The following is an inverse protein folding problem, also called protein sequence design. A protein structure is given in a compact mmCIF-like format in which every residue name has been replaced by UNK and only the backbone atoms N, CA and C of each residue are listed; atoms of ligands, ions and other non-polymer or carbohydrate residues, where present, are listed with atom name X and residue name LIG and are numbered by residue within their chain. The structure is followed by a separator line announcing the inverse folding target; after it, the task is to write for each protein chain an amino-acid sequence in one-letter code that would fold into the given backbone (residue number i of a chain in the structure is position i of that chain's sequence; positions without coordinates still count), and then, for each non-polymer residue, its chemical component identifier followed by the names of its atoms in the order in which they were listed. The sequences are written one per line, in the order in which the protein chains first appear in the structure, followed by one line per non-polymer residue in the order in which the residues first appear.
data_IF_964206993838
#
_entry.id   IF_964206993838
#
_cell.length_a   1.000
_cell.length_b   1.000
_cell.length_c   1.000
_cell.angle_alpha   90.00
_cell.angle_beta   90.00
_cell.angle_gamma   90.00
#
_symmetry.space_group_name_H-M   'P 1'
#
loop_
_entity.id
_entity.type
_entity.pdbx_description
1 polymer ?
#
# COMPACT_ATOMS: atom_id res chain seq x y z
N UNK A 1 -21.43 14.41 8.46
CA UNK A 1 -21.04 13.90 10.03
C UNK A 1 -19.54 13.62 10.12
N UNK A 2 -18.75 14.47 10.99
CA UNK A 2 -17.47 14.21 11.13
C UNK A 2 -17.26 12.77 11.70
N UNK A 3 -16.78 11.73 11.07
CA UNK A 3 -15.81 10.36 11.64
C UNK A 3 -14.13 10.72 11.90
N UNK A 4 -13.84 11.54 13.39
CA UNK A 4 -12.47 11.23 13.93
C UNK A 4 -12.25 9.88 14.16
N UNK A 5 -11.19 9.24 13.68
CA UNK A 5 -10.92 8.19 14.10
C UNK A 5 -9.52 7.50 13.66
N UNK A 6 -8.14 8.44 14.06
CA UNK A 6 -6.82 8.31 14.26
C UNK A 6 -6.73 7.13 14.75
N UNK A 7 -6.05 6.46 14.33
CA UNK A 7 -5.21 5.34 14.66
C UNK A 7 -4.68 4.13 13.81
N UNK A 8 -3.83 4.39 12.96
CA UNK A 8 -2.91 3.39 12.12
C UNK A 8 -1.80 3.94 12.04
N UNK A 9 -0.51 3.27 13.40
CA UNK A 9 0.42 2.94 13.32
C UNK A 9 1.41 3.16 12.48
N UNK A 10 2.06 4.42 12.69
CA UNK A 10 3.22 5.09 12.05
C UNK A 10 4.33 3.88 12.92
N UNK A 11 4.64 3.14 11.99
CA UNK A 11 6.13 2.18 12.61
C UNK A 11 7.22 3.13 12.47
N UNK A 12 6.85 4.17 13.46
CA UNK A 12 8.36 4.72 13.71
C UNK A 12 8.63 4.62 15.20
N UNK A 13 9.82 3.75 15.42
CA UNK A 13 10.62 3.84 16.45
C UNK A 13 10.88 5.76 16.65
N UNK A 14 10.20 6.03 17.62
CA UNK A 14 10.46 7.70 17.91
C UNK A 14 11.57 8.23 18.04
N UNK A 15 12.11 8.86 16.77
CA UNK A 15 13.30 9.34 16.73
C UNK A 15 14.20 10.02 18.09
N UNK A 16 13.05 9.97 18.83
CA UNK A 16 13.62 10.90 20.29
C UNK A 16 14.35 10.16 21.10
N UNK A 17 14.79 8.42 20.66
CA UNK A 17 15.50 7.90 21.89
C UNK A 17 17.12 7.27 20.94
N UNK A 18 17.41 7.87 20.00
CA UNK A 18 18.35 7.33 19.00
C UNK A 18 19.02 8.76 19.64
N UNK A 19 19.63 9.56 19.96
CA UNK A 19 20.48 10.30 20.58
C UNK A 19 20.87 10.73 21.81
N UNK A 20 21.20 9.40 22.52
CA UNK A 20 22.44 9.47 23.63
C UNK A 20 23.38 8.89 23.62
N UNK A 21 24.69 10.03 23.37
CA UNK A 21 25.95 9.54 24.26
C UNK A 21 27.12 9.63 23.20
N UNK A 22 27.69 10.52 22.32
CA UNK A 22 29.10 10.44 21.98
C UNK A 22 29.75 11.75 22.01
N UNK A 23 30.22 11.84 23.24
CA UNK A 23 31.11 13.72 22.58
C UNK A 23 32.38 13.01 21.58
N UNK A 24 31.57 13.43 20.47
CA UNK A 24 32.51 13.54 18.90
C UNK A 24 31.69 14.61 18.17
N UNK A 25 33.11 15.86 17.52
CA UNK A 25 32.25 16.68 17.03
C UNK A 25 31.07 16.73 16.27
N UNK A 26 30.21 17.29 17.02
CA UNK A 26 28.60 17.22 16.53
C UNK A 26 29.03 18.52 14.87
N UNK A 27 28.40 16.84 13.97
CA UNK A 27 28.39 17.71 12.91
C UNK A 27 27.65 18.79 12.73
N UNK A 28 27.58 19.31 11.33
CA UNK A 28 26.27 20.32 11.15
C UNK A 28 24.99 19.53 10.98
N UNK A 29 25.30 18.32 10.43
CA UNK A 29 24.53 17.56 10.49
C UNK A 29 23.42 17.10 11.55
N UNK A 30 24.16 16.66 12.60
CA UNK A 30 23.69 16.37 13.97
C UNK A 30 23.26 17.36 14.77
N UNK A 31 23.83 18.95 14.55
CA UNK A 31 22.97 19.76 15.20
C UNK A 31 21.77 20.02 14.02
N UNK A 32 20.87 19.80 13.06
CA UNK A 32 20.34 20.22 12.20
C UNK A 32 19.33 19.12 12.79
N UNK A 33 19.65 17.64 12.98
CA UNK A 33 18.71 16.90 13.76
C UNK A 33 18.06 16.94 14.64
N UNK A 34 19.20 17.58 16.34
CA UNK A 34 18.80 17.81 17.54
C UNK A 34 17.60 19.30 17.44
N UNK A 35 18.40 20.06 16.40
CA UNK A 35 17.32 21.21 16.57
C UNK A 35 16.27 21.25 16.42
N UNK A 36 15.81 20.19 15.03
CA UNK A 36 14.46 19.43 14.50
C UNK A 36 13.53 18.74 15.88
N UNK A 37 14.09 17.67 16.29
CA UNK A 37 13.41 17.66 17.46
C UNK A 37 12.91 18.59 18.22
N UNK A 38 13.31 19.97 18.60
CA UNK A 38 12.13 20.75 19.67
C UNK A 38 11.77 21.34 18.41
N UNK A 39 11.79 21.62 17.28
CA UNK A 39 10.88 22.41 16.49
C UNK A 39 9.86 21.72 15.94
N UNK A 40 8.68 22.77 15.63
CA UNK A 40 7.36 22.81 15.40
C UNK A 40 6.95 23.05 13.92
N UNK A 41 6.20 22.77 13.13
CA UNK A 41 6.01 22.90 11.54
C UNK A 41 7.10 23.28 10.86
N UNK A 42 6.95 24.42 10.13
CA UNK A 42 7.68 24.34 9.08
C UNK A 42 9.33 24.52 9.58
N UNK A 43 9.42 25.01 10.15
CA UNK A 43 10.55 25.18 11.23
C UNK A 43 11.41 23.52 11.28
N UNK A 44 10.49 23.02 11.92
CA UNK A 44 11.26 21.09 12.10
C UNK A 44 11.18 20.96 10.15
N UNK A 45 10.63 20.87 9.64
CA UNK A 45 11.19 20.50 8.21
C UNK A 45 12.12 20.93 7.19
N UNK A 46 12.62 22.50 7.58
CA UNK A 46 13.63 23.01 6.84
C UNK A 46 15.07 22.65 7.81
N UNK A 47 14.86 22.67 9.37
CA UNK A 47 16.12 21.37 9.64
C UNK A 47 16.33 20.42 9.50
N UNK A 48 15.44 19.60 9.00
CA UNK A 48 15.24 17.89 8.12
C UNK A 48 15.83 18.59 6.91
N UNK A 49 15.42 19.04 6.25
CA UNK A 49 16.21 19.65 4.72
C UNK A 49 17.15 19.93 4.81
N UNK A 50 17.80 20.81 5.68
CA UNK A 50 19.39 21.26 6.00
C UNK A 50 20.23 20.08 6.11
N UNK A 51 19.58 18.86 7.21
CA UNK A 51 20.27 17.94 7.63
C UNK A 51 20.67 16.88 6.37
N UNK A 52 19.38 16.70 5.65
CA UNK A 52 20.10 15.30 4.27
C UNK A 52 20.37 16.12 3.09
N UNK A 53 20.37 17.76 3.13
CA UNK A 53 20.99 18.60 2.09
C UNK A 53 22.85 18.53 2.67
N UNK A 54 23.00 18.30 3.92
CA UNK A 54 24.63 17.86 4.30
C UNK A 54 24.43 16.12 3.81
N UNK A 55 24.09 15.45 4.60
CA UNK A 55 24.37 13.78 4.50
C UNK A 55 22.64 13.12 3.99
N UNK A 56 22.80 13.14 2.64
CA UNK A 56 21.76 12.00 2.43
C UNK A 56 21.82 10.86 2.25
N UNK A 57 22.90 10.40 2.53
CA UNK A 57 22.64 8.48 3.17
C UNK A 57 22.56 8.33 4.22
N UNK A 58 22.42 9.20 5.63
CA UNK A 58 22.01 9.14 6.87
C UNK A 58 20.24 9.74 6.73
N UNK A 59 19.54 8.29 7.12
CA UNK A 59 18.07 8.47 7.30
C UNK A 59 17.52 9.23 7.99
N UNK A 60 17.91 10.08 9.31
CA UNK A 60 17.34 10.55 10.55
C UNK A 60 16.54 11.80 9.73
N UNK A 61 17.07 12.35 8.93
CA UNK A 61 16.62 13.75 8.33
C UNK A 61 15.15 13.26 7.51
N UNK A 62 15.73 12.08 6.84
CA UNK A 62 14.28 11.29 5.77
C UNK A 62 13.43 10.68 6.51
N UNK A 63 13.28 10.35 7.63
CA UNK A 63 12.61 9.26 8.27
C UNK A 63 12.03 10.82 9.30
N UNK A 64 12.41 12.09 9.41
CA UNK A 64 12.42 12.72 10.46
C UNK A 64 11.11 13.95 9.49
N UNK A 65 11.43 14.26 8.07
CA UNK A 65 10.81 14.47 7.09
C UNK A 65 9.23 13.70 6.94
N UNK A 66 9.33 12.46 7.24
CA UNK A 66 7.79 11.66 6.78
C UNK A 66 6.95 11.71 7.96
N UNK A 67 7.64 11.46 8.71
CA UNK A 67 7.16 11.95 10.27
C UNK A 67 6.66 13.10 10.88
N UNK A 68 7.14 14.02 10.26
CA UNK A 68 6.93 15.93 10.60
C UNK A 68 5.39 16.03 9.48
N UNK A 69 5.55 15.73 8.15
CA UNK A 69 4.46 15.76 7.13
C UNK A 69 3.26 14.82 8.08
N UNK A 70 3.48 13.27 8.32
CA UNK A 70 2.15 12.96 8.37
C UNK A 70 1.75 13.08 10.22
N UNK A 71 2.13 14.09 11.01
CA UNK A 71 2.15 14.22 11.79
C UNK A 71 0.47 14.85 12.12
N UNK A 72 -0.21 14.90 11.38
CA UNK A 72 -1.33 15.85 11.65
C UNK A 72 -2.60 14.97 10.66
N UNK A 73 -2.11 14.30 10.23
CA UNK A 73 -2.38 13.12 9.35
C UNK A 73 -3.10 13.91 7.75
N UNK A 74 -2.53 14.79 7.13
CA UNK A 74 -3.03 14.97 6.52
C UNK A 74 -1.80 15.86 5.48
N UNK A 75 -1.45 14.64 4.19
CA UNK A 75 -1.05 15.04 3.23
C UNK A 75 -0.62 15.89 2.00
N UNK A 76 -0.38 17.04 2.38
CA UNK A 76 -1.06 17.80 0.77
C UNK A 76 0.20 17.86 0.07
N UNK A 77 -0.28 18.74 -1.17
CA UNK A 77 0.24 18.68 -2.32
C UNK A 77 2.06 19.35 -2.19
N UNK A 78 1.41 20.37 -1.67
CA UNK A 78 3.05 21.20 -1.54
C UNK A 78 4.30 20.06 -0.67
N UNK A 79 3.43 19.36 0.20
CA UNK A 79 5.01 18.01 1.34
C UNK A 79 4.79 16.97 0.01
N UNK A 80 4.07 16.46 -0.66
CA UNK A 80 4.24 16.08 -1.76
C UNK A 80 5.37 16.49 -2.52
N UNK A 81 5.24 17.84 -2.99
CA UNK A 81 6.33 18.55 -4.36
C UNK A 81 7.70 19.11 -3.38
N UNK A 82 7.26 19.14 -2.58
CA UNK A 82 8.58 18.68 -0.87
C UNK A 82 9.78 17.29 -1.08
N UNK A 83 9.30 16.70 -1.14
CA UNK A 83 9.54 15.13 -0.88
C UNK A 83 10.43 15.28 -1.45
N UNK A 84 9.24 15.03 -2.78
CA UNK A 84 9.96 14.85 -4.61
C UNK A 84 10.87 15.98 -5.06
N UNK A 85 10.85 16.92 -4.35
CA UNK A 85 11.90 18.26 -5.12
C UNK A 85 13.03 17.32 -4.02
N UNK A 86 13.00 17.35 -2.61
CA UNK A 86 14.24 16.65 -1.56
C UNK A 86 14.95 15.47 -2.22
N UNK A 87 14.38 14.75 -2.68
CA UNK A 87 14.94 13.23 -3.62
C UNK A 87 15.73 13.43 -4.96
N UNK A 88 15.19 14.59 -5.79
CA UNK A 88 15.88 14.68 -7.34
C UNK A 88 16.78 15.66 -6.76
N UNK A 89 17.08 16.73 -5.61
CA UNK A 89 18.27 17.73 -5.55
C UNK A 89 19.51 17.18 -5.65
N UNK A 90 20.04 17.81 -5.73
CA UNK A 90 21.69 17.62 -6.16
C UNK A 90 22.23 19.00 -5.14
N UNK A 91 21.96 19.30 -3.58
CA UNK A 91 22.43 20.02 -2.89
C UNK A 91 23.65 19.78 -2.58
N UNK A 92 24.39 21.66 -2.11
CA UNK A 92 25.82 21.66 -2.02
C UNK A 92 26.56 21.32 -3.47
N UNK A 93 26.11 21.06 -4.84
CA UNK A 93 26.96 20.88 -5.92
C UNK A 93 27.03 19.21 -6.26
N UNK A 94 26.28 18.59 -5.77
CA UNK A 94 26.27 16.72 -5.73
C UNK A 94 26.14 16.15 -7.36
N UNK A 95 27.18 15.86 -7.40
CA UNK A 95 27.11 14.97 -9.26
C UNK A 95 25.61 13.54 -9.22
N UNK A 96 25.44 13.42 -8.18
CA UNK A 96 24.24 12.62 -7.72
C UNK A 96 23.19 13.57 -6.74
N UNK A 97 21.99 13.07 -7.16
CA UNK A 97 20.49 13.39 -7.14
C UNK A 97 20.65 12.57 -5.24
N UNK A 98 19.98 13.70 -4.25
CA UNK A 98 20.13 12.72 -3.00
C UNK A 98 19.25 11.36 -2.88
N UNK A 99 18.52 10.91 -4.29
CA UNK A 99 17.66 9.52 -3.63
C UNK A 99 18.71 8.53 -4.30
N UNK A 100 19.60 8.64 -5.14
CA UNK A 100 21.03 8.18 -5.47
C UNK A 100 21.99 7.77 -4.92
N UNK A 101 22.13 8.60 -3.83
CA UNK A 101 23.06 8.37 -2.80
C UNK A 101 22.20 8.03 -1.77
N UNK A 102 21.25 8.69 -1.05
CA UNK A 102 20.41 7.87 0.12
C UNK A 102 20.60 6.22 0.00
N UNK A 103 20.10 5.44 -1.46
CA UNK A 103 19.78 4.23 -1.26
C UNK A 103 21.30 3.47 -1.38
N UNK A 104 22.53 3.90 -0.94
CA UNK A 104 23.51 3.31 -0.99
C UNK A 104 23.61 2.81 0.85
N UNK A 105 22.50 3.82 1.64
CA UNK A 105 22.40 3.08 3.25
C UNK A 105 20.49 2.56 2.54
N UNK A 106 20.79 1.04 2.67
CA UNK A 106 19.88 0.08 2.19
C UNK A 106 18.92 0.07 2.68
N UNK A 107 19.23 -0.48 4.70
CA UNK A 107 18.38 -0.01 5.60
C UNK A 107 17.68 1.00 5.62
N UNK A 108 18.37 2.20 5.65
CA UNK A 108 17.65 3.68 5.89
C UNK A 108 16.51 3.48 4.74
N UNK A 109 17.25 3.08 3.53
CA UNK A 109 15.91 3.47 2.42
C UNK A 109 15.14 2.90 1.86
N UNK A 110 15.11 1.67 2.35
CA UNK A 110 13.55 0.73 2.52
C UNK A 110 12.95 1.35 4.14
N UNK A 111 13.07 1.27 5.47
CA UNK A 111 12.41 2.56 6.50
C UNK A 111 11.73 3.48 5.69
N UNK A 112 12.37 4.24 5.13
CA UNK A 112 11.62 5.73 4.29
C UNK A 112 10.51 5.18 3.45
N UNK A 113 11.29 3.94 2.52
CA UNK A 113 10.20 3.68 1.51
C UNK A 113 8.73 3.30 1.83
N UNK A 114 9.03 2.13 3.24
CA UNK A 114 7.70 1.50 3.76
C UNK A 114 7.43 2.81 4.28
N UNK A 115 7.88 3.62 5.25
CA UNK A 115 6.94 4.56 6.00
C UNK A 115 6.01 6.07 4.83
N UNK A 116 7.44 5.77 3.85
CA UNK A 116 6.52 7.04 2.80
C UNK A 116 5.47 5.89 2.02
N UNK A 117 5.17 5.27 1.22
CA UNK A 117 4.25 4.15 0.93
C UNK A 117 3.36 3.94 1.80
N UNK A 118 3.22 4.10 3.47
CA UNK A 118 1.90 4.31 3.93
C UNK A 118 1.88 5.82 4.05
N UNK A 119 2.72 6.81 4.28
CA UNK A 119 1.99 8.35 4.09
C UNK A 119 1.31 8.66 2.84
N UNK A 120 1.67 7.89 1.85
CA UNK A 120 0.48 7.52 0.33
C UNK A 120 -0.50 7.40 -0.08
N UNK A 121 -0.57 6.31 1.18
CA UNK A 121 -1.71 5.17 1.09
C UNK A 121 -2.63 5.72 2.29
N UNK A 122 -2.28 5.93 3.63
CA UNK A 122 -3.25 6.65 4.55
C UNK A 122 -3.73 8.08 4.98
N UNK A 123 -2.49 8.47 4.28
CA UNK A 123 -3.38 10.01 5.18
C UNK A 123 -4.17 10.51 3.99
N UNK A 124 -4.93 11.79 4.77
CA UNK A 124 -6.08 12.28 3.85
C UNK A 124 -5.36 13.51 3.67
N UNK A 125 -6.30 14.37 2.61
CA UNK A 125 -5.52 15.01 1.60
C UNK A 125 -5.34 14.75 0.20
N UNK A 126 -4.92 15.60 -0.14
CA UNK A 126 -4.50 16.04 -1.77
C UNK A 126 -3.04 15.91 -2.41
N UNK A 127 -1.97 15.02 -1.23
CA UNK A 127 -0.62 14.85 -1.84
C UNK A 127 -0.97 13.06 -1.56
N UNK A 128 -2.14 12.30 -0.66
CA UNK A 128 -2.23 11.18 -1.12
C UNK A 128 -2.75 10.53 -2.53
N UNK A 129 -1.53 9.54 -2.60
CA UNK A 129 -2.08 8.92 -3.97
C UNK A 129 -1.28 7.66 -3.89
N UNK A 130 -2.42 6.60 -3.81
CA UNK A 130 -2.77 5.43 -3.82
C UNK A 130 -1.02 4.78 -4.71
N UNK A 131 -1.51 5.48 -6.22
CA UNK A 131 -0.52 4.43 -7.42
C UNK A 131 0.76 5.03 -6.87
N UNK A 132 1.28 6.41 -6.35
CA UNK A 132 2.74 6.86 -5.80
C UNK A 132 2.76 5.32 -4.55
N UNK A 133 2.15 5.06 -3.94
CA UNK A 133 2.32 4.14 -2.62
C UNK A 133 3.08 3.10 -3.42
N UNK A 134 2.17 2.57 -3.91
CA UNK A 134 2.52 1.74 -5.08
C UNK A 134 3.91 1.14 -5.29
N UNK A 135 4.69 2.16 -5.96
CA UNK A 135 5.79 2.60 -6.30
C UNK A 135 6.75 2.30 -4.97
N UNK A 136 6.51 3.11 -4.00
CA UNK A 136 7.57 2.71 -2.47
C UNK A 136 7.03 1.39 -1.84
N UNK A 137 6.12 1.15 -1.81
CA UNK A 137 5.78 -0.38 -1.43
C UNK A 137 6.81 -1.40 -2.28
N UNK A 138 6.83 -1.55 -3.31
CA UNK A 138 7.49 -2.14 -4.75
C UNK A 138 9.27 -2.00 -4.13
N UNK A 139 9.64 -1.04 -3.91
CA UNK A 139 10.83 -0.94 -3.04
C UNK A 139 11.10 -2.09 -1.95
N UNK A 140 10.04 -2.31 -1.02
CA UNK A 140 10.18 -2.81 0.02
C UNK A 140 9.72 -4.35 -0.67
N UNK A 141 9.24 -4.45 -1.17
CA UNK A 141 9.12 -6.08 -1.95
C UNK A 141 10.01 -6.20 -2.78
N UNK A 142 10.84 -5.69 -3.75
CA UNK A 142 12.26 -6.33 -4.29
C UNK A 142 13.34 -6.24 -3.23
N UNK A 143 13.71 -6.12 -1.92
CA UNK A 143 14.27 -5.71 -0.86
C UNK A 143 14.48 -7.08 -0.24
N UNK A 144 16.19 -8.13 -0.16
CA UNK A 144 16.26 -9.07 0.35
C UNK A 144 16.25 -8.87 1.17
N UNK A 145 15.26 -8.74 2.47
CA UNK A 145 15.12 -8.54 4.23
C UNK A 145 15.62 -9.88 4.47
N UNK A 146 16.20 -10.73 4.03
CA UNK A 146 16.60 -11.79 5.02
C UNK A 146 17.47 -11.63 5.89
N UNK A 147 19.04 -11.19 5.05
CA UNK A 147 20.02 -10.59 5.23
C UNK A 147 20.58 -9.31 5.86
N UNK A 148 19.24 -8.04 6.01
CA UNK A 148 19.58 -7.01 5.62
C UNK A 148 19.14 -6.32 7.40
N UNK A 149 20.38 -5.58 8.16
CA UNK A 149 20.07 -5.22 9.40
C UNK A 149 19.22 -3.86 9.60
N UNK A 150 17.70 -4.14 10.09
CA UNK A 150 16.83 -2.76 10.30
C UNK A 150 16.91 -2.70 11.61
N UNK A 151 18.36 -2.97 12.35
CA UNK A 151 18.35 -2.73 13.55
C UNK A 151 17.02 -2.89 14.41
N UNK A 152 16.64 -1.79 15.42
CA UNK A 152 15.07 -2.35 15.87
C UNK A 152 14.26 -2.84 15.27
N UNK A 153 13.90 -2.17 13.76
CA UNK A 153 12.89 -3.17 12.97
C UNK A 153 13.20 -4.44 12.52
N UNK A 154 14.16 -4.90 12.71
CA UNK A 154 14.08 -6.37 12.76
C UNK A 154 13.21 -7.38 12.83
N UNK A 155 12.25 -7.55 14.00
CA UNK A 155 11.21 -7.80 14.32
C UNK A 155 10.11 -7.73 13.17
N UNK A 156 9.97 -6.36 12.72
CA UNK A 156 8.90 -6.45 11.84
C UNK A 156 9.44 -6.71 10.33
N UNK A 157 10.29 -7.00 10.13
CA UNK A 157 10.30 -7.69 8.68
C UNK A 157 9.45 -8.20 7.68
N UNK A 158 8.95 -9.16 8.09
CA UNK A 158 7.73 -10.23 8.26
C UNK A 158 6.45 -9.35 7.60
N UNK A 159 6.52 -8.80 8.82
CA UNK A 159 5.22 -7.86 8.83
C UNK A 159 5.06 -6.63 7.66
N UNK A 160 5.94 -5.52 7.66
CA UNK A 160 6.41 -4.86 6.61
C UNK A 160 6.30 -5.36 5.19
N UNK A 161 6.71 -6.76 4.99
CA UNK A 161 7.09 -7.27 3.46
C UNK A 161 5.29 -7.64 2.98
N UNK A 162 5.08 -8.30 4.14
CA UNK A 162 3.23 -8.40 4.00
C UNK A 162 2.43 -7.45 3.81
N UNK A 163 2.79 -6.28 4.57
CA UNK A 163 1.99 -5.13 4.27
C UNK A 163 2.23 -4.15 2.86
N UNK A 164 3.72 -4.28 2.61
CA UNK A 164 3.93 -3.91 1.17
C UNK A 164 3.52 -4.47 0.09
N UNK A 165 3.12 -6.18 0.42
CA UNK A 165 2.96 -6.66 -1.01
C UNK A 165 1.45 -6.23 -1.29
N UNK A 166 0.38 -7.02 -0.20
CA UNK A 166 -0.94 -6.11 -0.04
C UNK A 166 -0.83 -5.00 -0.41
N UNK A 167 -0.67 -3.87 0.10
CA UNK A 167 -0.83 -2.54 -0.23
C UNK A 167 -0.05 -2.36 -1.69
N UNK A 168 1.02 -2.63 -1.72
CA UNK A 168 1.33 -2.29 -3.17
C UNK A 168 0.77 -3.32 -4.57
N UNK A 169 0.29 -3.99 -4.03
CA UNK A 169 -0.98 -5.37 -5.27
C UNK A 169 -1.79 -4.13 -5.40
N UNK A 170 -2.65 -3.54 -4.66
CA UNK A 170 -3.85 -2.99 -4.40
C UNK A 170 -3.71 -1.42 -5.05
N UNK A 171 -3.01 -0.96 -4.72
CA UNK A 171 -2.55 0.09 -5.28
C UNK A 171 -1.57 -0.07 -6.84
N UNK A 172 -0.87 -0.69 -7.03
CA UNK A 172 -0.56 -0.79 -8.56
C UNK A 172 -1.72 -1.16 -9.53
N UNK A 173 -2.36 -2.41 -8.92
CA UNK A 173 -3.71 -2.17 -9.81
C UNK A 173 -4.89 -1.25 -10.20
N UNK A 174 -4.94 -0.63 -9.43
CA UNK A 174 -5.60 0.95 -9.04
C UNK A 174 -5.15 1.83 -10.90
N UNK A 175 -4.12 2.04 -10.67
CA UNK A 175 -3.39 2.60 -11.56
C UNK A 175 -3.29 2.03 -13.65
N UNK A 176 -3.82 0.48 -13.24
CA UNK A 176 -2.80 0.08 -14.22
C UNK A 176 -4.23 -1.07 -15.24
N UNK A 177 -5.28 -1.42 -14.14
CA UNK A 177 -6.08 -2.24 -14.75
C UNK A 177 -6.96 -2.04 -15.85
N UNK A 178 -7.41 -2.45 -16.70
CA UNK A 178 -7.71 -2.20 -18.01
C UNK A 178 -7.25 -0.81 -19.05
N UNK A 179 -5.85 -0.74 -19.03
CA UNK A 179 -5.10 0.69 -19.73
C UNK A 179 -4.69 -0.70 -20.65
N UNK A 180 -4.54 -0.10 -21.79
CA UNK A 180 -4.09 -0.92 -23.21
C UNK A 180 -2.24 0.32 -23.13
N UNK A 181 -1.19 -0.58 -23.69
CA UNK A 181 -0.35 0.24 -24.27
C UNK A 181 0.00 0.56 -25.69
N UNK A 182 0.94 1.78 -25.78
CA UNK A 182 0.60 2.17 -27.20
C UNK A 182 0.42 0.94 -27.94
N UNK A 183 0.77 -0.16 -28.41
CA UNK A 183 -0.52 -1.12 -28.93
C UNK A 183 -1.17 -1.63 -29.06
N UNK A 184 -2.15 -1.19 -27.60
CA UNK A 184 -3.42 -1.73 -27.61
C UNK A 184 -3.23 -2.93 -26.70
N UNK A 185 -2.36 -3.24 -26.27
CA UNK A 185 -2.00 -4.42 -25.37
C UNK A 185 -2.37 -4.24 -23.67
N UNK A 186 -3.01 -5.18 -23.38
CA UNK A 186 -3.69 -4.85 -21.82
C UNK A 186 -2.24 -5.15 -21.21
N UNK A 187 -2.13 -3.82 -19.89
CA UNK A 187 -1.01 -3.69 -19.34
C UNK A 187 -0.63 -4.67 -18.33
N UNK A 188 -2.06 -4.77 -17.54
CA UNK A 188 -2.41 -6.45 -16.75
C UNK A 188 -3.81 -6.34 -17.20
N UNK A 189 -4.00 -8.01 -17.30
CA UNK A 189 -5.45 -8.23 -17.67
C UNK A 189 -6.29 -8.79 -16.17
N UNK A 190 -7.36 -8.47 -15.83
CA UNK A 190 -8.23 -9.13 -15.08
C UNK A 190 -7.22 -10.66 -13.94
N UNK A 191 -7.85 -11.35 -15.16
CA UNK A 191 -7.10 -12.73 -15.13
C UNK A 191 -6.00 -12.69 -14.00
N UNK A 192 -4.76 -11.58 -14.41
CA UNK A 192 -3.37 -11.59 -13.60
C UNK A 192 -3.80 -10.80 -12.30
N UNK A 193 -4.79 -9.96 -12.34
CA UNK A 193 -4.97 -9.28 -11.23
C UNK A 193 -5.62 -10.09 -10.12
N UNK A 194 -6.89 -11.30 -10.35
CA UNK A 194 -7.63 -12.18 -9.76
C UNK A 194 -6.00 -13.07 -9.20
N UNK A 195 -5.54 -13.31 -10.08
CA UNK A 195 -4.57 -14.52 -9.61
C UNK A 195 -3.53 -14.10 -8.32
N UNK A 196 -3.27 -12.79 -8.48
CA UNK A 196 -2.66 -12.08 -7.83
C UNK A 196 -3.33 -11.72 -6.52
N UNK A 197 -4.35 -11.41 -5.79
CA UNK A 197 -5.00 -11.40 -5.08
C UNK A 197 -5.15 -12.56 -4.17
N UNK A 198 -5.89 -13.35 -5.01
CA UNK A 198 -5.79 -14.85 -4.44
C UNK A 198 -4.24 -15.06 -4.00
N UNK A 199 -3.70 -15.58 -4.42
CA UNK A 199 -2.18 -15.54 -4.09
C UNK A 199 -1.83 -15.17 -2.72
N UNK A 200 -2.15 -13.47 -2.73
CA UNK A 200 -1.82 -13.08 -1.27
C UNK A 200 -2.94 -13.79 -0.45
N UNK A 201 -4.16 -14.32 -0.46
CA UNK A 201 -4.56 -15.02 0.21
C UNK A 201 -4.63 -16.38 1.09
N UNK A 202 -3.71 -17.39 -0.36
CA UNK A 202 -3.00 -18.39 -0.38
C UNK A 202 -1.95 -18.71 0.57
N UNK A 203 -1.39 -17.65 0.61
CA UNK A 203 -0.03 -17.93 0.98
C UNK A 203 -0.37 -16.61 2.56
N UNK A 204 -1.15 -17.33 2.89
CA UNK A 204 -1.19 -16.53 4.02
C UNK A 204 -0.80 -15.20 4.55
N UNK A 205 -0.20 -14.39 3.34
CA UNK A 205 0.18 -13.10 3.42
C UNK A 205 -0.43 -12.28 4.78
N UNK A 206 -1.45 -11.53 4.58
CA UNK A 206 -2.61 -11.01 5.64
C UNK A 206 -2.29 -11.38 6.77
N UNK A 207 -2.05 -12.71 6.90
CA UNK A 207 -2.31 -13.22 8.52
C UNK A 207 -1.08 -12.66 9.52
N UNK A 208 0.62 -12.10 8.52
CA UNK A 208 1.70 -12.20 9.07
C UNK A 208 1.75 -10.87 9.33
N UNK A 209 0.97 -9.46 9.30
CA UNK A 209 0.84 -8.32 9.72
C UNK A 209 -0.06 -7.84 10.76
N UNK A 210 -1.36 -7.29 10.50
CA UNK A 210 -2.02 -6.63 11.50
C UNK A 210 -3.57 -7.18 10.50
N UNK A 211 -4.69 -7.28 11.84
CA UNK A 211 -5.95 -7.64 11.13
C UNK A 211 -6.71 -6.77 9.97
N UNK A 212 -5.97 -5.35 10.43
CA UNK A 212 -6.80 -3.82 9.24
C UNK A 212 -6.05 -4.30 8.10
N UNK A 213 -4.80 -4.78 7.90
CA UNK A 213 -4.24 -5.22 6.13
C UNK A 213 -4.96 -6.22 6.06
N UNK A 214 -5.15 -7.18 6.53
CA UNK A 214 -5.95 -8.51 6.20
C UNK A 214 -7.47 -8.75 5.54
N UNK A 215 -8.34 -7.54 6.55
CA UNK A 215 -9.48 -6.85 5.94
C UNK A 215 -9.28 -5.75 4.62
N UNK A 216 -8.14 -5.18 4.87
CA UNK A 216 -7.84 -4.46 3.17
C UNK A 216 -8.04 -5.58 2.26
N UNK A 217 -7.04 -6.79 1.85
CA UNK A 217 -7.03 -7.55 1.21
C UNK A 217 -8.66 -7.80 0.63
N UNK A 218 -9.64 -8.48 2.04
CA UNK A 218 -10.42 -9.35 1.88
C UNK A 218 -11.66 -8.00 0.99
N UNK A 219 -11.44 -6.97 1.44
CA UNK A 219 -12.33 -5.46 0.70
C UNK A 219 -12.08 -5.43 -0.64
N UNK A 220 -10.92 -5.37 -1.23
CA UNK A 220 -10.60 -5.42 -2.54
C UNK A 220 -10.78 -6.24 -2.92
N UNK A 221 -11.00 -7.72 -3.01
CA UNK A 221 -11.38 -8.89 -3.49
C UNK A 221 -13.12 -8.76 -3.03
N UNK A 222 -13.63 -8.00 -2.65
CA UNK A 222 -15.50 -8.27 -2.38
C UNK A 222 -15.66 -7.03 -3.52
N UNK A 223 -14.92 -5.68 -3.01
CA UNK A 223 -15.15 -4.57 -3.77
C UNK A 223 -14.72 -5.27 -6.03
N UNK A 224 -13.93 -5.27 -5.80
CA UNK A 224 -13.83 -6.12 -7.05
C UNK A 224 -14.73 -7.10 -7.86
N UNK A 225 -14.50 -8.10 -7.20
CA UNK A 225 -15.99 -8.82 -7.71
C UNK A 225 -17.29 -7.96 -7.71
N UNK A 226 -17.87 -7.10 -7.17
CA UNK A 226 -18.78 -6.34 -7.18
C UNK A 226 -18.92 -5.09 -7.94
N UNK A 227 -17.73 -5.03 -8.65
CA UNK A 227 -17.96 -3.71 -9.30
C UNK A 227 -17.54 -4.10 -10.72
N UNK A 228 -16.69 -5.63 -10.72
CA UNK A 228 -15.96 -5.81 -12.51
C UNK A 228 -15.78 -7.35 -12.51
N UNK A 229 -17.30 -8.04 -12.06
CA UNK A 229 -17.84 -9.24 -12.17
C UNK A 229 -17.78 -9.87 -13.68
N UNK A 230 -18.30 -9.29 -14.47
CA UNK A 230 -18.40 -9.28 -16.14
C UNK A 230 -16.72 -9.45 -16.65
N UNK A 231 -15.81 -8.15 -16.27
CA UNK A 231 -14.74 -8.31 -16.78
C UNK A 231 -13.49 -9.53 -16.21
N UNK A 232 -14.20 -9.77 -15.33
CA UNK A 232 -13.25 -10.66 -14.49
C UNK A 232 -13.88 -12.10 -15.20
N UNK A 233 -15.37 -12.07 -15.57
CA UNK A 233 -15.52 -13.54 -16.08
C UNK A 233 -15.53 -13.21 -17.92
N UNK A 234 -15.08 -12.43 -18.54
CA UNK A 234 -14.30 -12.36 -19.72
C UNK A 234 -12.92 -12.29 -19.55
N UNK A 235 -12.02 -12.29 -18.81
CA UNK A 235 -10.64 -12.51 -18.68
C UNK A 235 -10.98 -14.12 -18.22
N UNK A 236 -12.22 -14.73 -18.43
CA UNK A 236 -11.76 -16.34 -17.64
C UNK A 236 -11.99 -16.54 -16.36
N UNK A 237 -12.01 -15.51 -15.58
CA UNK A 237 -12.19 -16.51 -14.52
C UNK A 237 -13.54 -16.53 -14.00
N UNK A 238 -13.71 -18.43 -14.06
CA UNK A 238 -14.68 -19.06 -13.85
C UNK A 238 -15.95 -17.89 -12.29
N UNK A 239 -17.14 -17.98 -12.50
CA UNK A 239 -18.13 -17.55 -11.56
C UNK A 239 -17.87 -18.08 -10.41
N UNK A 240 -17.91 -19.79 -10.38
CA UNK A 240 -18.10 -20.60 -9.55
C UNK A 240 -16.99 -19.99 -8.32
N UNK A 241 -15.89 -19.80 -8.94
CA UNK A 241 -14.62 -18.80 -8.40
C UNK A 241 -14.55 -17.82 -7.61
N UNK A 242 -15.31 -16.94 -8.16
CA UNK A 242 -15.74 -15.92 -7.43
C UNK A 242 -16.63 -15.91 -6.23
N UNK A 243 -17.85 -16.73 -6.51
CA UNK A 243 -18.72 -17.19 -5.53
C UNK A 243 -18.01 -17.86 -4.06
N UNK A 244 -16.77 -18.85 -4.67
CA UNK A 244 -15.79 -19.56 -3.26
C UNK A 244 -15.37 -18.42 -2.73
N UNK A 245 -14.83 -17.87 -3.63
CA UNK A 245 -13.77 -15.99 -3.08
C UNK A 245 -14.32 -15.49 -2.09
N UNK A 246 -16.16 -14.95 -2.05
CA UNK A 246 -16.59 -14.44 -1.28
C UNK A 246 -16.98 -15.27 -0.18
N UNK A 247 -17.28 -16.66 -0.40
CA UNK A 247 -17.48 -17.51 0.77
C UNK A 247 -16.19 -17.59 2.07
N UNK A 248 -14.95 -17.61 0.79
CA UNK A 248 -14.10 -18.02 1.88
C UNK A 248 -13.38 -16.42 2.59
N UNK A 249 -13.91 -15.53 1.76
CA UNK A 249 -13.81 -14.19 2.35
C UNK A 249 -14.62 -14.25 4.10
N UNK A 250 -15.64 -14.42 3.26
CA UNK A 250 -16.99 -14.35 4.84
C UNK A 250 -16.55 -15.40 6.04
N UNK A 251 -16.36 -15.89 5.43
CA UNK A 251 -15.48 -17.40 6.68
C UNK A 251 -14.43 -16.48 7.09
N UNK A 252 -13.41 -16.19 6.59
CA UNK A 252 -12.33 -16.04 7.31
C UNK A 252 -12.72 -14.52 8.63
N UNK A 253 -13.07 -13.99 8.12
CA UNK A 253 -13.52 -12.31 8.44
C UNK A 253 -14.61 -12.75 9.58
N UNK A 254 -15.79 -14.13 9.65
CA UNK A 254 -16.39 -14.25 11.09
C UNK A 254 -15.61 -14.33 11.75
N UNK A 255 -14.59 -15.49 11.67
CA UNK A 255 -13.37 -16.41 12.36
C UNK A 255 -12.47 -15.34 13.10
N UNK A 256 -12.13 -13.92 12.67
CA UNK A 256 -11.43 -13.00 12.99
C UNK A 256 -11.68 -12.64 14.70
N UNK A 257 -10.75 -12.32 15.31
CA UNK A 257 -10.64 -12.05 16.35
C UNK A 257 -10.66 -9.77 16.50
N UNK A 258 -11.49 -9.54 16.64
CA UNK A 258 -11.19 -8.14 16.17
C UNK A 258 -11.52 -6.93 17.61
N UNK A 259 -11.75 -7.67 19.02
CA UNK A 259 -12.11 -7.07 19.70
C UNK A 259 -11.20 -5.41 19.75
N UNK A 260 -12.09 -4.40 20.38
CA UNK A 260 -11.15 -3.83 20.63
C UNK A 260 -10.79 -2.42 19.30
N UNK A 261 -10.74 -2.76 18.28
CA UNK A 261 -10.30 -1.97 16.99
C UNK A 261 -11.66 -1.44 15.99
N UNK A 262 -12.25 -0.07 16.51
CA UNK A 262 -13.38 0.27 15.81
C UNK A 262 -13.20 0.17 14.27
N UNK A 263 -11.81 0.53 13.81
CA UNK A 263 -12.12 0.65 12.31
C UNK A 263 -12.14 -0.71 11.58
N UNK A 264 -11.46 -1.66 12.32
CA UNK A 264 -11.73 -3.21 11.68
C UNK A 264 -12.90 -4.03 12.01
N UNK A 265 -13.98 -3.37 12.98
CA UNK A 265 -15.21 -3.77 12.97
C UNK A 265 -15.80 -2.85 12.01
N UNK A 266 -15.79 -1.71 11.60
CA UNK A 266 -16.60 -1.30 10.54
C UNK A 266 -16.19 -1.68 9.68
N UNK A 267 -14.89 -2.25 9.10
CA UNK A 267 -14.55 -2.86 7.73
C UNK A 267 -15.15 -3.81 7.81
N UNK A 268 -15.28 -4.73 8.88
CA UNK A 268 -15.31 -5.98 8.94
C UNK A 268 -17.48 -5.87 8.32
N UNK A 269 -18.50 -5.09 8.96
CA UNK A 269 -19.35 -5.21 8.89
C UNK A 269 -20.13 -4.54 7.48
N UNK A 270 -18.76 -4.03 6.63
CA UNK A 270 -18.65 -3.61 5.03
C UNK A 270 -18.39 -4.34 4.38
N UNK A 271 -17.49 -5.22 4.67
CA UNK A 271 -17.16 -6.03 3.69
C UNK A 271 -18.06 -7.49 3.71
N UNK A 272 -18.57 -7.65 4.60
CA UNK A 272 -20.00 -8.58 4.69
C UNK A 272 -21.03 -8.14 4.33
N UNK A 273 -21.53 -6.90 3.97
CA UNK A 273 -22.30 -6.01 3.41
C UNK A 273 -22.45 -6.09 1.76
N UNK A 274 -21.28 -6.07 1.69
CA UNK A 274 -20.49 -6.23 0.03
C UNK A 274 -20.82 -7.73 -0.28
N UNK A 275 -20.15 -8.26 0.35
CA UNK A 275 -20.26 -9.86 -0.40
C UNK A 275 -21.32 -10.39 -0.62
N UNK A 276 -22.85 -10.44 -0.23
CA UNK A 276 -23.99 -10.39 -0.08
C UNK A 276 -24.52 -9.66 -1.56
N UNK A 277 -24.22 -8.14 -1.95
CA UNK A 277 -24.06 -7.98 -2.80
C UNK A 277 -23.61 -8.38 -3.74
N UNK A 278 -21.85 -9.07 -3.92
CA UNK A 278 -21.41 -9.76 -4.94
C UNK A 278 -21.90 -10.92 -5.30
N UNK A 279 -22.21 -11.67 -4.46
CA UNK A 279 -23.15 -12.93 -4.57
C UNK A 279 -24.21 -12.95 -5.83
N UNK A 280 -24.92 -11.62 -5.43
CA UNK A 280 -25.87 -11.71 -6.10
C UNK A 280 -25.44 -11.04 -7.58
N UNK A 281 -24.69 -10.39 -7.66
CA UNK A 281 -23.89 -10.26 -8.72
C UNK A 281 -23.46 -11.51 -9.89
N UNK A 282 -22.71 -12.36 -9.16
CA UNK A 282 -22.02 -13.47 -9.93
C UNK A 282 -22.94 -14.59 -10.39
N UNK A 283 -23.70 -14.64 -9.23
CA UNK A 283 -25.38 -15.04 -9.49
C UNK A 283 -26.49 -14.88 -10.80
N UNK A 284 -26.15 -13.79 -11.19
CA UNK A 284 -26.83 -12.86 -12.46
C UNK A 284 -25.91 -13.41 -13.72
N UNK A 285 -24.71 -13.24 -13.58
CA UNK A 285 -23.30 -13.78 -15.07
C UNK A 285 -24.08 -15.42 -14.62
N UNK A 286 -23.61 -15.66 -13.77
CA UNK A 286 -23.93 -17.39 -13.89
C UNK A 286 -25.29 -17.75 -14.66
N UNK A 287 -26.21 -17.16 -15.00
CA UNK A 287 -27.78 -17.24 -15.29
C UNK A 287 -27.55 -17.07 -16.79
N UNK A 288 -27.22 -15.70 -17.11
CA UNK A 288 -27.02 -15.56 -18.10
C UNK A 288 -25.95 -16.35 -18.97
N UNK A 289 -24.97 -16.58 -18.32
CA UNK A 289 -24.48 -17.72 -19.37
C UNK A 289 -25.21 -18.72 -19.54
N UNK A 290 -25.93 -19.64 -18.86
CA UNK A 290 -26.36 -20.50 -18.95
C UNK A 290 -27.77 -20.22 -20.14
N UNK A 291 -28.03 -19.15 -20.09
CA UNK A 291 -29.20 -18.96 -21.00
C UNK A 291 -28.73 -18.88 -22.62
N UNK A 292 -27.45 -18.45 -22.84
CA UNK A 292 -26.82 -17.65 -23.95
C UNK A 292 -26.39 -19.16 -24.23
N UNK A 293 -25.96 -20.33 -23.53
CA UNK A 293 -25.59 -21.92 -24.44
C UNK A 293 -26.88 -22.38 -24.18
N UNK A 294 -28.20 -21.98 -24.19
CA UNK A 294 -29.54 -22.76 -24.25
C UNK A 294 -29.37 -22.22 -25.86
N UNK A 295 -29.47 -20.74 -25.86
CA UNK A 295 -29.61 -20.40 -27.26
C UNK A 295 -29.03 -20.77 -28.65
N UNK A 296 -27.42 -20.48 -28.24
CA UNK A 296 -26.60 -21.32 -28.93
C UNK A 296 -27.29 -22.91 -29.59
N UNK A 297 -27.53 -23.59 -28.62
CA UNK A 297 -27.99 -24.91 -28.59
C UNK A 297 -29.05 -25.07 -29.98
N UNK A 298 -30.13 -24.22 -29.45
CA UNK A 298 -31.40 -24.33 -30.17
C UNK A 298 -31.11 -23.76 -31.39
N UNK A 299 -30.20 -22.80 -32.08
CA UNK A 299 -30.25 -22.34 -33.44
C UNK A 299 -29.13 -23.58 -34.38
N UNK A 300 -28.37 -23.84 -33.57
CA UNK A 300 -27.39 -24.95 -34.06
C UNK A 300 -28.39 -26.38 -34.45
N UNK A 301 -29.55 -26.48 -33.77
CA UNK A 301 -30.45 -27.57 -33.63
C UNK A 301 -31.76 -27.86 -34.89
N UNK A 302 -31.70 -26.43 -34.98
CA UNK A 302 -33.09 -25.39 -35.90
C UNK A 302 -32.37 -25.48 -37.60
N UNK A 303 -31.62 -26.19 -37.83
CA UNK A 303 -30.59 -26.13 -39.06
C UNK A 303 -30.61 -27.15 -39.84
N UNK A 304 -31.73 -28.25 -39.44
CA UNK A 304 -32.24 -29.66 -40.64
C UNK A 304 -33.77 -29.66 -40.44
N UNK A 305 -34.14 -28.89 -41.36
CA UNK A 305 -35.45 -29.23 -42.03
C UNK A 305 -35.26 -29.02 -43.81
#
# INVERSE_FOLDING_TARGET
MVSAAMGLLMGVGSLAGAVLSGREKATGFDYYIESASTAAGRDKLELYRKSIALEPRREEGWLGIVEAVGADGIFTTEEDGCILSLLSSRDNGRSQDNKTVFRRNKAGYIRFAYNLGMLYYYAEGRGQNKASAGGWFDVVCKADLSNLDLGPDDDKKSAWKARAEILGKISGYSSRIGKTNQAGDAQTTYFDYWNDLMLLVDNDVAGRDNVVTELRLYNEIVYQICTRCDAFYEAGVAGEDMARALNDVENRIRGLYITENPVAEELKQEILKAALIGRKQVEAVLANARTGIAGDAAEKGGGVR
#
